data_IF_059531239253
#
_entry.id   IF_059531239253
#
_cell.length_a   1.000
_cell.length_b   1.000
_cell.length_c   1.000
_cell.angle_alpha   90.00
_cell.angle_beta   90.00
_cell.angle_gamma   90.00
#
_symmetry.space_group_name_H-M   'P 1'
#
loop_
_entity.id
_entity.type
_entity.pdbx_description
1 polymer ?
#
# COMPACT_ATOMS: atom_id res chain seq x y z
N UNK A 1 -18.69 4.17 -0.79
CA UNK A 1 -18.25 4.46 -1.86
C UNK A 1 -17.92 3.41 -2.38
N UNK A 2 -17.89 2.92 -3.80
CA UNK A 2 -17.36 1.38 -4.18
C UNK A 2 -16.35 1.87 -4.67
N UNK A 3 -14.83 1.25 -3.70
CA UNK A 3 -13.88 1.33 -4.03
C UNK A 3 -13.15 0.26 -5.73
N UNK A 4 -12.31 1.02 -6.89
CA UNK A 4 -12.45 0.46 -7.67
C UNK A 4 -11.20 -0.61 -7.21
N UNK A 5 -11.81 -1.72 -7.60
CA UNK A 5 -11.15 -2.80 -7.95
C UNK A 5 -9.33 -2.50 -9.05
N UNK A 6 -8.74 -2.64 -7.97
CA UNK A 6 -7.03 -1.88 -9.68
C UNK A 6 -6.59 -3.33 -9.73
N UNK A 7 -6.98 -3.27 -11.44
CA UNK A 7 -6.28 -4.19 -12.02
C UNK A 7 -4.55 -3.83 -12.03
N UNK A 8 -4.46 -5.10 -11.39
CA UNK A 8 -2.94 -5.31 -11.09
C UNK A 8 -2.41 -5.62 -9.32
N UNK A 9 -1.14 -6.40 -9.24
CA UNK A 9 -0.88 -6.78 -7.58
C UNK A 9 -0.28 -5.43 -7.45
N UNK A 10 -0.10 -4.30 -6.44
CA UNK A 10 1.14 -3.47 -5.86
C UNK A 10 2.17 -3.90 -5.72
N UNK A 11 2.95 -3.45 -6.42
CA UNK A 11 4.66 -3.90 -5.81
C UNK A 11 5.43 -2.71 -4.71
N UNK A 12 4.70 -1.80 -4.15
CA UNK A 12 5.16 -1.03 -3.40
C UNK A 12 3.91 -0.21 -2.64
N UNK A 13 4.89 0.33 -1.38
CA UNK A 13 3.90 1.13 -0.42
C UNK A 13 4.66 2.07 0.37
N UNK A 14 3.96 3.08 0.61
CA UNK A 14 4.87 4.93 1.20
C UNK A 14 5.38 4.24 2.39
N UNK A 15 6.18 4.73 2.67
CA UNK A 15 6.50 4.36 4.25
C UNK A 15 7.43 6.02 4.38
N UNK A 16 7.05 6.92 5.45
CA UNK A 16 7.68 7.99 5.67
C UNK A 16 8.20 7.66 6.86
N UNK A 17 9.84 7.98 6.73
CA UNK A 17 10.29 7.76 8.19
C UNK A 17 9.83 8.30 9.12
N UNK A 18 9.84 10.01 9.01
CA UNK A 18 9.34 10.35 10.09
C UNK A 18 8.73 9.67 11.34
N UNK A 19 6.94 9.18 10.07
CA UNK A 19 6.09 8.24 10.85
C UNK A 19 6.24 6.97 11.49
N UNK A 20 7.74 6.78 10.80
CA UNK A 20 8.27 4.68 11.42
C UNK A 20 9.06 5.03 12.27
N UNK A 21 9.61 6.53 12.64
CA UNK A 21 10.54 6.39 13.64
C UNK A 21 10.13 7.43 14.90
N UNK A 22 9.28 8.14 14.87
CA UNK A 22 8.68 9.24 15.63
C UNK A 22 7.10 9.15 15.94
N UNK A 23 6.77 8.58 15.02
CA UNK A 23 4.81 8.08 14.71
C UNK A 23 4.79 7.21 15.92
N UNK A 24 3.39 6.96 16.27
CA UNK A 24 2.57 6.34 17.59
C UNK A 24 2.83 5.09 17.32
N UNK A 25 3.38 4.68 16.12
CA UNK A 25 3.58 2.63 16.42
C UNK A 25 4.60 2.57 17.01
N UNK A 26 5.66 3.72 17.22
CA UNK A 26 7.05 3.11 17.93
C UNK A 26 6.33 3.40 19.39
N UNK A 27 5.68 3.99 20.00
CA UNK A 27 5.56 4.05 21.44
C UNK A 27 4.33 2.95 21.37
N UNK A 28 3.30 2.47 20.86
CA UNK A 28 2.18 1.62 20.24
C UNK A 28 2.88 0.60 20.62
N UNK A 29 2.99 -0.31 19.64
CA UNK A 29 3.63 -1.46 19.31
C UNK A 29 5.32 -1.99 19.44
N UNK A 30 5.17 -3.23 20.15
CA UNK A 30 6.88 -3.93 20.32
C UNK A 30 7.44 -4.20 18.97
N UNK A 31 8.79 -4.43 19.39
CA UNK A 31 9.43 -4.57 18.06
C UNK A 31 9.26 -5.67 17.31
N UNK A 32 8.68 -6.63 18.03
CA UNK A 32 8.05 -7.81 16.68
C UNK A 32 6.55 -7.27 16.16
N UNK A 33 6.22 -6.88 17.08
CA UNK A 33 4.70 -5.94 16.19
C UNK A 33 4.50 -4.52 14.98
N UNK A 34 5.57 -4.33 15.61
CA UNK A 34 5.86 -3.59 14.50
C UNK A 34 6.58 -3.91 13.05
N UNK A 35 7.17 -4.89 13.03
CA UNK A 35 7.14 -5.67 12.04
C UNK A 35 6.37 -6.31 11.95
N UNK A 36 5.44 -7.17 12.33
CA UNK A 36 4.16 -7.46 12.01
C UNK A 36 3.18 -6.65 11.25
N UNK A 37 3.05 -5.28 11.64
CA UNK A 37 2.41 -4.22 11.05
C UNK A 37 2.82 -3.88 9.62
N UNK A 38 4.29 -3.93 9.75
CA UNK A 38 4.75 -3.55 8.22
C UNK A 38 4.33 -4.76 7.23
N UNK A 39 4.54 -6.07 7.80
CA UNK A 39 4.25 -6.98 7.04
C UNK A 39 2.70 -7.25 6.84
N UNK A 40 1.57 -7.13 7.20
CA UNK A 40 0.30 -6.31 7.29
C UNK A 40 0.05 -5.65 5.75
N UNK A 41 1.09 -4.42 6.32
CA UNK A 41 0.81 -3.24 5.17
C UNK A 41 1.08 -4.29 3.90
N UNK A 42 2.21 -4.78 3.55
CA UNK A 42 2.56 -5.31 2.28
C UNK A 42 1.90 -5.87 1.50
N UNK A 43 0.98 -7.04 3.00
CA UNK A 43 -0.03 -8.54 2.49
C UNK A 43 -0.88 -7.63 1.66
N UNK A 44 -1.52 -6.76 2.56
CA UNK A 44 -2.82 -5.86 2.16
C UNK A 44 -2.81 -5.02 0.81
N UNK A 45 -1.39 -4.98 0.42
CA UNK A 45 -1.00 -3.93 -0.97
C UNK A 45 -0.77 -5.25 -2.51
N UNK A 46 -1.11 -6.63 -1.63
CA UNK A 46 -1.00 -7.29 -2.92
C UNK A 46 -2.06 -8.24 -3.13
N UNK A 47 -2.98 -7.98 -2.12
CA UNK A 47 -4.54 -8.77 -2.46
C UNK A 47 -5.53 -8.30 -3.29
N UNK A 48 -6.44 -9.00 -3.45
CA UNK A 48 -7.13 -8.78 -4.47
C UNK A 48 -7.71 -7.17 -4.50
N UNK A 49 -8.31 -6.89 -3.79
CA UNK A 49 -8.41 -5.23 -2.96
C UNK A 49 -7.47 -5.01 -1.97
N UNK A 50 -6.83 -3.50 -2.50
CA UNK A 50 -5.73 -3.33 -1.87
C UNK A 50 -5.94 -2.59 -0.81
N UNK A 51 -5.13 -2.45 0.57
CA UNK A 51 -5.68 -2.43 1.88
C UNK A 51 -6.81 -3.16 2.45
N UNK A 52 -7.29 -4.07 2.00
CA UNK A 52 -7.73 -5.35 2.35
C UNK A 52 -7.30 -6.43 2.32
N UNK A 53 -7.00 -7.14 3.71
CA UNK A 53 -6.52 -8.83 3.52
C UNK A 53 -7.78 -9.42 3.88
N UNK A 54 -7.75 -10.07 2.17
CA UNK A 54 -8.94 -10.99 1.93
C UNK A 54 -8.54 -11.76 0.77
N UNK A 55 -9.32 -13.03 0.39
CA UNK A 55 -9.49 -13.59 -0.55
C UNK A 55 -9.92 -12.83 -1.65
N UNK A 56 -9.95 -13.72 -2.99
CA UNK A 56 -10.77 -12.59 -4.67
C UNK A 56 -11.65 -12.58 -4.38
N UNK A 57 -12.43 -13.57 -3.72
CA UNK A 57 -14.10 -13.10 -3.42
C UNK A 57 -14.58 -12.58 -2.15
N UNK A 58 -13.46 -11.63 -1.40
CA UNK A 58 -13.85 -11.20 -0.48
C UNK A 58 -14.29 -11.80 0.70
N UNK A 59 -13.86 -13.01 1.08
CA UNK A 59 -13.91 -14.20 1.84
C UNK A 59 -12.76 -13.31 3.22
N UNK A 60 -12.56 -13.16 4.12
CA UNK A 60 -11.57 -13.33 5.38
C UNK A 60 -10.51 -14.14 5.48
N UNK A 61 -9.72 -13.92 5.41
CA UNK A 61 -8.67 -15.23 5.78
C UNK A 61 -8.67 -15.67 6.97
N UNK A 62 -8.45 -16.70 7.32
CA UNK A 62 -8.24 -17.39 9.18
C UNK A 62 -7.06 -16.75 9.38
N UNK A 63 -7.31 -16.38 10.94
CA UNK A 63 -5.61 -15.66 11.28
C UNK A 63 -4.67 -16.76 10.99
N UNK A 64 -4.59 -17.59 11.56
CA UNK A 64 -3.81 -19.11 11.17
C UNK A 64 -3.52 -18.65 10.07
N UNK A 65 -4.05 -18.62 8.91
CA UNK A 65 -3.09 -18.98 7.46
C UNK A 65 -2.85 -17.71 6.97
N UNK A 66 -3.20 -16.11 8.03
CA UNK A 66 -2.24 -15.13 7.69
C UNK A 66 -1.19 -14.90 8.20
N UNK A 67 -0.87 -15.83 9.51
CA UNK A 67 0.31 -15.83 10.27
C UNK A 67 1.23 -16.55 10.12
N UNK A 68 0.63 -17.91 9.65
CA UNK A 68 1.91 -19.28 8.45
C UNK A 68 2.14 -18.36 7.37
N UNK A 69 1.43 -17.71 6.76
CA UNK A 69 2.25 -16.99 5.50
C UNK A 69 2.60 -15.77 5.37
N UNK A 70 2.64 -14.84 7.22
CA UNK A 70 4.26 -14.32 7.15
C UNK A 70 5.45 -14.68 8.24
N UNK A 71 4.94 -15.83 8.45
CA UNK A 71 6.32 -17.03 9.19
C UNK A 71 5.74 -16.43 10.63
N UNK A 72 4.70 -16.07 11.33
CA UNK A 72 5.06 -15.26 12.67
C UNK A 72 4.04 -16.32 13.21
N UNK A 73 4.31 -16.46 15.04
CA UNK A 73 3.29 -17.31 15.75
C UNK A 73 1.97 -16.10 15.68
N UNK A 74 0.97 -16.85 15.65
CA UNK A 74 -0.01 -16.71 15.63
C UNK A 74 -0.75 -16.05 16.80
N UNK A 75 -0.32 -15.88 18.10
CA UNK A 75 0.05 -14.75 19.32
C UNK A 75 0.25 -13.71 19.01
N UNK A 76 1.16 -13.98 18.31
CA UNK A 76 1.71 -12.40 18.18
C UNK A 76 1.21 -11.45 16.87
N UNK A 77 0.27 -12.32 16.24
CA UNK A 77 -0.66 -11.43 14.88
C UNK A 77 -1.96 -11.27 15.41
N UNK A 78 -2.56 -12.03 16.33
CA UNK A 78 -3.59 -11.77 17.20
C UNK A 78 -3.29 -10.37 18.69
N UNK A 79 -2.25 -10.47 19.10
CA UNK A 79 -1.94 -9.53 19.75
C UNK A 79 -1.89 -8.18 18.86
N UNK A 80 -1.00 -8.40 18.09
CA UNK A 80 -0.80 -7.06 16.40
C UNK A 80 -2.32 -6.69 16.45
N UNK A 81 -2.94 -7.14 16.08
CA UNK A 81 -4.29 -6.92 15.11
C UNK A 81 -5.45 -5.90 16.48
N UNK A 82 -4.98 -6.94 17.61
CA UNK A 82 -5.95 -6.28 18.46
C UNK A 82 -5.24 -4.69 19.51
N UNK A 83 -3.84 -4.20 19.38
CA UNK A 83 -3.46 -3.03 19.12
C UNK A 83 -3.49 -2.17 17.97
N UNK A 84 -3.63 -2.33 16.98
CA UNK A 84 -4.13 -1.69 15.54
C UNK A 84 -5.29 -1.42 15.96
N UNK A 85 -6.35 -2.78 15.95
CA UNK A 85 -7.76 -2.11 15.84
C UNK A 85 -8.55 -1.05 17.32
N UNK A 86 -7.75 -1.29 18.19
CA UNK A 86 -7.84 -0.72 19.58
C UNK A 86 -7.30 1.37 19.24
N UNK A 87 -6.30 1.48 18.43
CA UNK A 87 -6.08 2.75 17.67
C UNK A 87 -6.49 2.83 16.44
N UNK A 88 -7.35 2.49 16.14
CA UNK A 88 -8.22 2.51 14.71
C UNK A 88 -7.24 2.41 13.71
N UNK A 89 -6.55 1.47 13.10
CA UNK A 89 -5.62 1.10 12.47
C UNK A 89 -6.07 0.03 11.37
N UNK A 90 -6.90 -0.68 12.26
CA UNK A 90 -7.61 -1.73 11.43
C UNK A 90 -8.92 -1.99 11.91
N UNK A 91 -9.67 -2.46 11.30
CA UNK A 91 -10.52 -2.71 11.02
C UNK A 91 -11.01 -4.23 10.88
N UNK A 92 -11.53 -5.05 11.40
CA UNK A 92 -11.91 -6.25 10.69
C UNK A 92 -13.34 -6.79 10.79
N UNK A 93 -13.92 -7.10 9.47
CA UNK A 93 -15.22 -7.70 9.36
C UNK A 93 -15.47 -9.32 8.92
N UNK A 94 -17.01 -8.87 7.91
CA UNK A 94 -16.95 -10.17 7.39
C UNK A 94 -16.42 -10.32 6.37
N UNK A 95 -15.66 -9.50 5.46
CA UNK A 95 -14.71 -9.21 4.56
C UNK A 95 -13.26 -9.31 4.55
N UNK A 96 -12.99 -9.38 5.57
CA UNK A 96 -11.52 -9.38 5.87
C UNK A 96 -11.06 -8.40 7.22
N UNK A 97 -9.64 -7.76 6.82
CA UNK A 97 -8.86 -6.87 7.46
C UNK A 97 -8.47 -5.64 6.97
N UNK A 98 -9.05 -4.45 7.18
CA UNK A 98 -8.90 -3.53 6.67
C UNK A 98 -7.75 -2.70 7.18
N UNK A 99 -7.21 -2.23 6.27
CA UNK A 99 -6.13 -0.89 6.85
C UNK A 99 -7.34 0.48 6.44
N UNK A 100 -7.68 1.17 7.44
CA UNK A 100 -7.89 2.04 7.76
C UNK A 100 -7.94 3.63 7.21
N UNK A 101 -6.32 4.02 7.55
CA UNK A 101 -5.61 4.78 6.80
C UNK A 101 -4.77 4.52 5.48
N UNK A 102 -5.27 3.27 4.98
CA UNK A 102 -4.79 3.24 3.41
C UNK A 102 -4.74 4.17 2.57
N UNK A 103 -5.19 4.90 2.51
CA UNK A 103 -4.90 6.03 1.46
C UNK A 103 -3.83 6.33 1.48
N UNK A 104 -3.25 6.70 2.53
CA UNK A 104 -2.09 7.45 3.18
C UNK A 104 -0.71 6.84 2.88
N UNK A 105 -0.69 5.60 2.67
CA UNK A 105 -0.18 4.50 2.58
C UNK A 105 0.57 4.48 0.78
N UNK A 106 -0.57 5.15 0.36
CA UNK A 106 -1.12 4.39 -1.19
C UNK A 106 -0.97 6.00 -1.64
N UNK A 107 -0.62 6.87 -1.24
CA UNK A 107 -0.57 8.67 -1.93
C UNK A 107 0.87 8.87 -2.72
N UNK A 108 1.51 7.54 -3.14
CA UNK A 108 2.96 8.10 -3.91
C UNK A 108 2.61 7.61 -5.45
N UNK A 109 1.31 7.40 -6.03
CA UNK A 109 0.60 7.03 -7.30
C UNK A 109 -0.14 6.75 -7.50
N UNK A 110 -1.43 8.01 -6.91
CA UNK A 110 -1.60 8.88 -7.92
C UNK A 110 -0.25 10.16 -8.13
N UNK A 111 0.71 9.94 -7.37
CA UNK A 111 1.60 10.64 -7.74
C UNK A 111 2.64 10.59 -8.37
N UNK A 112 2.45 9.98 -9.68
CA UNK A 112 3.14 9.72 -10.75
C UNK A 112 2.16 9.28 -11.94
N UNK A 113 0.76 9.49 -11.74
CA UNK A 113 -0.59 8.95 -12.47
C UNK A 113 -0.23 10.22 -13.86
N UNK A 114 -0.02 11.24 -13.84
CA UNK A 114 0.85 11.68 -15.50
C UNK A 114 1.56 12.56 -14.97
N UNK A 115 3.23 12.23 -15.24
CA UNK A 115 4.34 12.64 -15.55
C UNK A 115 3.94 11.86 -17.41
N UNK A 116 2.70 11.15 -17.38
CA UNK A 116 2.23 11.14 -18.91
C UNK A 116 1.52 12.14 -19.20
N UNK A 117 1.11 13.25 -18.83
CA UNK A 117 0.79 14.24 -18.88
C UNK A 117 1.78 14.96 -19.47
N UNK A 118 3.09 15.30 -19.44
CA UNK A 118 3.99 15.90 -20.19
C UNK A 118 4.29 15.28 -21.66
N UNK A 119 3.36 14.69 -22.74
CA UNK A 119 3.21 14.29 -23.86
C UNK A 119 2.23 15.33 -24.56
N UNK A 120 1.27 15.81 -23.32
CA UNK A 120 0.61 16.47 -24.23
C UNK A 120 0.93 18.37 -24.47
N UNK A 121 1.10 18.57 -25.97
CA UNK A 121 1.65 20.08 -26.31
C UNK A 121 2.78 20.72 -25.96
N UNK A 122 3.82 20.27 -26.88
CA UNK A 122 4.49 21.48 -27.09
C UNK A 122 4.67 21.34 -29.03
N UNK A 123 4.11 22.13 -29.99
CA UNK A 123 4.19 22.15 -31.21
C UNK A 123 5.64 22.53 -31.62
N UNK A 124 6.31 23.05 -31.12
CA UNK A 124 7.40 23.12 -31.42
C UNK A 124 8.80 22.44 -30.73
N UNK A 125 8.46 21.11 -30.95
CA UNK A 125 9.47 20.04 -30.33
C UNK A 125 10.54 19.44 -31.38
N UNK A 126 11.66 20.88 -31.68
CA UNK A 126 12.94 20.35 -32.44
C UNK A 126 13.59 19.46 -32.28
N UNK A 127 13.55 18.53 -33.11
CA UNK A 127 14.70 17.55 -33.13
C UNK A 127 15.96 17.91 -33.43
N UNK A 128 17.31 17.85 -33.03
CA UNK A 128 18.37 17.84 -33.69
C UNK A 128 18.77 16.89 -34.68
N UNK A 129 18.99 16.69 -35.99
CA UNK A 129 19.24 16.67 -37.03
C UNK A 129 20.72 16.02 -36.78
N UNK A 130 20.78 14.83 -37.32
CA UNK A 130 22.36 14.31 -37.42
C UNK A 130 23.60 14.72 -37.96
N UNK A 131 23.42 16.32 -38.29
CA UNK A 131 24.36 17.35 -38.60
C UNK A 131 23.98 18.76 -38.03
N UNK A 132 23.16 18.89 -36.81
CA UNK A 132 23.45 20.20 -35.97
C UNK A 132 22.73 21.46 -36.58
N UNK A 133 21.74 21.03 -37.63
CA UNK A 133 20.66 21.86 -37.75
C UNK A 133 19.51 21.02 -37.16
N UNK A 134 18.41 22.81 -36.93
CA UNK A 134 17.44 21.90 -36.21
C UNK A 134 16.40 22.54 -37.23
N UNK A 135 14.96 21.43 -37.57
CA UNK A 135 14.09 21.64 -38.44
C UNK A 135 12.62 21.77 -37.65
N UNK A 136 11.67 22.37 -38.10
CA UNK A 136 10.58 22.83 -37.75
C UNK A 136 9.39 22.00 -38.51
N UNK A 137 8.74 21.63 -38.13
CA UNK A 137 7.67 20.93 -38.37
C UNK A 137 6.65 21.96 -39.16
#
# INVERSE_FOLDING_TARGET
MPEQRVKGRRTWIKLYPIDCLDGSIRYQLEPDERGVWYDLLNFSAICATPGQISDKDDRPYPHSFIANRLNIPLELLESTLKKCSKEGRTVEDGTGIHITNWTDYQSEYQRQKPYRQKQGEDPNKYTRGKYGHTVQH
#
